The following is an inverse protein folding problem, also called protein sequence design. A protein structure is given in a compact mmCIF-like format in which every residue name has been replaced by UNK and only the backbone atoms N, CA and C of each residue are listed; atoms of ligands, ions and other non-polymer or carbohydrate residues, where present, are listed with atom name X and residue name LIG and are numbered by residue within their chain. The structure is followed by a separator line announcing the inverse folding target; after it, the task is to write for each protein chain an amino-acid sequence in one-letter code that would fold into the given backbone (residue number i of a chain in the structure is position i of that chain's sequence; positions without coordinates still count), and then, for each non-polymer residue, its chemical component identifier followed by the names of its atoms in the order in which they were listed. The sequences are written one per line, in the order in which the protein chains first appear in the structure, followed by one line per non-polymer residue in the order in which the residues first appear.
data_IF_577886165387
#
_entry.id   IF_577886165387
#
_cell.length_a   1.000
_cell.length_b   1.000
_cell.length_c   1.000
_cell.angle_alpha   90.00
_cell.angle_beta   90.00
_cell.angle_gamma   90.00
#
_symmetry.space_group_name_H-M   'P 1'
#
loop_
_entity.id
_entity.type
_entity.pdbx_description
1 polymer ?
#
# COMPACT_ATOMS: atom_id res chain seq x y z
N UNK A 1 2.08 15.58 4.72
CA UNK A 1 2.98 14.12 4.25
C UNK A 1 2.13 13.22 3.04
N UNK A 2 2.82 12.76 2.14
CA UNK A 2 2.27 11.99 1.49
C UNK A 2 3.12 10.64 1.38
N UNK A 3 2.04 9.51 1.30
CA UNK A 3 2.63 7.62 1.15
C UNK A 3 2.01 7.22 0.34
N UNK A 4 3.00 6.47 -0.43
CA UNK A 4 3.00 5.52 -1.42
C UNK A 4 2.20 4.00 -0.57
N UNK A 5 1.81 3.55 -1.30
CA UNK A 5 1.33 1.82 -0.85
C UNK A 5 1.87 0.92 -1.57
N UNK A 6 3.19 0.41 -1.53
CA UNK A 6 4.26 -0.03 -2.37
C UNK A 6 4.25 -1.54 -1.76
N UNK A 7 4.12 -2.85 -2.89
CA UNK A 7 4.65 -3.80 -2.31
C UNK A 7 6.45 -3.98 -2.37
N UNK A 8 6.79 -4.42 -1.43
CA UNK A 8 8.31 -4.37 -1.52
C UNK A 8 8.35 -5.56 -0.58
N UNK A 9 10.22 -6.14 -0.73
CA UNK A 9 10.20 -7.11 0.40
C UNK A 9 10.77 -6.76 1.91
N UNK A 10 10.51 -7.24 2.38
CA UNK A 10 10.48 -6.50 4.43
C UNK A 10 11.92 -6.48 4.75
N UNK A 11 13.12 -6.67 3.74
CA UNK A 11 14.36 -6.94 4.48
C UNK A 11 14.73 -5.67 3.86
N UNK A 12 14.52 -4.70 2.82
CA UNK A 12 14.34 -3.97 2.25
C UNK A 12 14.55 -2.62 2.87
N UNK A 13 15.51 -1.89 2.53
CA UNK A 13 14.83 -0.34 3.66
C UNK A 13 13.63 0.53 2.80
N UNK A 14 13.10 0.99 4.18
CA UNK A 14 11.83 1.99 3.89
C UNK A 14 11.79 2.22 2.15
N UNK A 15 13.03 3.30 2.03
CA UNK A 15 12.54 4.40 1.08
C UNK A 15 13.80 3.73 0.13
N UNK A 16 13.68 2.67 0.10
CA UNK A 16 14.52 1.44 -1.49
C UNK A 16 13.29 1.45 -2.79
N UNK A 17 13.87 0.84 -3.30
CA UNK A 17 13.09 -0.01 -4.46
C UNK A 17 11.89 -0.93 -4.43
N UNK A 18 10.75 -0.74 -4.93
CA UNK A 18 10.06 -1.27 -4.33
C UNK A 18 9.42 -2.32 -6.10
N UNK A 19 8.49 -3.20 -6.11
CA UNK A 19 8.41 -4.28 -6.42
C UNK A 19 7.41 -3.50 -7.52
N UNK A 20 6.04 -3.35 -6.64
CA UNK A 20 5.28 -2.33 -7.46
C UNK A 20 4.02 -1.19 -6.64
N UNK A 21 4.18 -0.45 -7.44
CA UNK A 21 3.37 0.91 -6.50
C UNK A 21 1.73 0.49 -6.95
N UNK A 22 0.80 0.04 -6.00
CA UNK A 22 -0.77 -0.22 -6.08
C UNK A 22 -1.21 1.09 -5.51
N UNK A 23 -0.76 1.75 -4.97
CA UNK A 23 -1.78 3.02 -4.47
C UNK A 23 -1.00 4.34 -3.94
N UNK A 24 -1.56 5.22 -3.02
CA UNK A 24 -1.06 6.24 -2.37
C UNK A 24 -1.79 6.72 -1.55
N UNK A 25 -1.61 7.18 -0.16
CA UNK A 25 -2.73 7.91 0.91
C UNK A 25 -2.18 8.89 1.05
N UNK A 26 -3.08 10.40 1.05
CA UNK A 26 -2.67 11.18 2.00
C UNK A 26 -3.60 12.07 3.18
N UNK A 27 -3.25 11.55 4.48
CA UNK A 27 -3.77 12.00 4.98
C UNK A 27 -4.23 13.41 4.89
N UNK A 28 -3.73 14.60 4.52
CA UNK A 28 -3.81 16.01 4.26
C UNK A 28 -5.09 16.33 3.62
N UNK A 29 -5.73 15.38 3.02
CA UNK A 29 -6.85 15.43 2.02
C UNK A 29 -8.08 14.98 2.96
N UNK A 30 -9.24 15.51 3.15
CA UNK A 30 -10.19 15.24 3.52
C UNK A 30 -11.03 14.38 2.61
N UNK A 31 -10.97 14.51 1.88
CA UNK A 31 -11.62 13.51 0.12
C UNK A 31 -10.69 12.96 -0.74
N UNK A 32 -10.94 12.00 -0.68
CA UNK A 32 -10.06 10.89 -2.05
C UNK A 32 -8.42 10.70 -1.40
N UNK A 33 -8.76 10.50 -0.62
CA UNK A 33 -7.27 10.90 0.61
C UNK A 33 -6.54 9.52 0.55
N UNK A 34 -7.25 8.52 -0.73
CA UNK A 34 -6.97 6.98 -0.23
C UNK A 34 -6.90 6.70 -1.98
N UNK A 35 -6.28 6.28 -2.76
CA UNK A 35 -6.33 5.39 -3.84
C UNK A 35 -5.64 4.09 -3.82
N UNK A 36 -6.34 3.48 -3.84
CA UNK A 36 -5.60 1.92 -4.45
C UNK A 36 -6.16 0.94 -5.42
N UNK A 37 -5.84 0.67 -6.33
CA UNK A 37 -5.35 -0.76 -6.67
C UNK A 37 -6.22 -2.04 -6.41
N UNK A 38 -7.41 -2.19 -6.42
CA UNK A 38 -8.26 -3.54 -5.54
C UNK A 38 -7.38 -4.84 -6.32
N UNK A 39 -7.69 -4.56 -7.91
CA UNK A 39 -7.32 -6.09 -8.73
C UNK A 39 -5.80 -6.16 -8.08
N UNK A 40 -4.82 -5.42 -7.79
CA UNK A 40 -2.95 -5.95 -7.61
C UNK A 40 -3.38 -5.65 -6.18
N UNK A 41 -4.07 -5.29 -5.33
CA UNK A 41 -3.97 -5.61 -3.78
C UNK A 41 -4.81 -6.93 -3.64
N UNK A 42 -5.49 -7.50 -4.11
CA UNK A 42 -6.28 -9.06 -4.05
C UNK A 42 -5.29 -9.99 -4.79
N UNK A 43 -4.97 -9.41 -6.22
CA UNK A 43 -3.07 -10.25 -6.78
C UNK A 43 -2.81 -10.69 -5.51
N UNK A 44 -1.92 -9.66 -4.71
CA UNK A 44 -0.42 -9.81 -4.50
C UNK A 44 -1.13 -10.25 -2.58
N UNK A 45 -2.23 -10.08 -2.45
CA UNK A 45 -2.80 -11.23 -0.98
C UNK A 45 -2.47 -12.27 -1.60
N UNK A 46 -3.51 -12.89 -2.47
CA UNK A 46 -3.49 -14.05 -3.15
C UNK A 46 -1.84 -14.65 -3.00
N UNK A 47 -0.91 -13.95 -3.71
CA UNK A 47 0.46 -14.81 -3.63
C UNK A 47 1.42 -14.86 -2.62
N UNK A 48 0.20 -14.30 -1.03
CA UNK A 48 1.21 -14.69 0.42
C UNK A 48 1.56 -13.35 0.59
N UNK A 49 1.28 -11.84 -0.08
CA UNK A 49 2.28 -11.14 0.29
C UNK A 49 1.03 -10.45 1.75
N UNK A 50 2.22 -10.11 2.79
CA UNK A 50 1.43 -9.47 4.38
C UNK A 50 1.38 -8.02 4.53
N UNK A 51 0.12 -7.44 4.33
CA UNK A 51 -0.43 -6.50 4.69
C UNK A 51 0.45 -5.70 5.82
N UNK A 52 0.79 -4.39 5.75
CA UNK A 52 1.22 -3.57 7.59
C UNK A 52 -0.29 -3.18 7.98
N UNK A 53 -0.09 -2.94 9.44
CA UNK A 53 -1.10 -2.87 10.39
C UNK A 53 -1.83 -1.73 9.48
N UNK A 54 -0.79 -0.46 8.80
CA UNK A 54 -1.80 0.90 8.18
C UNK A 54 -2.34 0.44 7.11
N UNK A 55 -1.64 -0.05 6.79
CA UNK A 55 -2.33 -0.78 4.85
C UNK A 55 -3.77 -1.36 5.23
N UNK A 56 -3.96 -2.38 6.30
CA UNK A 56 -5.33 -2.81 6.66
C UNK A 56 -5.73 -2.03 7.08
N UNK A 57 -5.64 -1.08 7.94
CA UNK A 57 -6.54 0.17 8.70
C UNK A 57 -7.52 1.40 7.19
N UNK A 58 -6.60 1.33 6.52
CA UNK A 58 -7.15 2.07 5.65
C UNK A 58 -7.41 1.64 4.54
N UNK A 59 -7.31 0.11 4.02
CA UNK A 59 -8.21 -0.48 2.98
C UNK A 59 -9.22 -1.37 3.30
N UNK A 60 -9.50 -1.41 4.71
CA UNK A 60 -10.86 -2.14 5.19
C UNK A 60 -10.52 -3.17 4.71
N UNK A 61 -9.43 -4.29 4.46
CA UNK A 61 -9.48 -5.55 4.89
C UNK A 61 -8.28 -5.94 5.59
#
# INVERSE_FOLDING_TARGET
PFYRIVVTDSRKRRDGGWIESIGHYNPMIKEENLTVDSERLDYWISVGAQMSDRVKKITGK
#
